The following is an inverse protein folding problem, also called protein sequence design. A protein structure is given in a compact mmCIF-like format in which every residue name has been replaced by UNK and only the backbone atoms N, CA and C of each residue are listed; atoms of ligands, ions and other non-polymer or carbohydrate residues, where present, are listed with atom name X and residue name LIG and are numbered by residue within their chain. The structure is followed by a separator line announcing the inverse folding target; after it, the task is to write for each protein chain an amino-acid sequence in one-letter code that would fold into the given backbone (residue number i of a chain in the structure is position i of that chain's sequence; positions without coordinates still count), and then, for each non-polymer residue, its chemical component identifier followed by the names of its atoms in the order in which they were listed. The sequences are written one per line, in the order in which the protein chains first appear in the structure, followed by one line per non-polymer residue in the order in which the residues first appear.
data_IF_143008339013
#
_entry.id   IF_143008339013
#
_cell.length_a   1.000
_cell.length_b   1.000
_cell.length_c   1.000
_cell.angle_alpha   90.00
_cell.angle_beta   90.00
_cell.angle_gamma   90.00
#
_symmetry.space_group_name_H-M   'P 1'
#
loop_
_entity.id
_entity.type
_entity.pdbx_description
1 polymer ?
#
# COMPACT_ATOMS: atom_id res chain seq x y z
N UNK A 1 -2.90 -8.17 40.87
CA UNK A 1 -2.93 -7.51 39.48
C UNK A 1 -0.97 -7.42 40.11
N UNK A 2 0.05 -8.47 39.56
CA UNK A 2 1.19 -8.92 39.87
C UNK A 2 2.08 -9.31 38.41
N UNK A 3 1.43 -9.43 37.22
CA UNK A 3 1.69 -9.43 35.90
C UNK A 3 3.16 -9.00 35.34
N UNK A 4 3.13 -7.37 35.56
CA UNK A 4 3.99 -6.58 34.73
C UNK A 4 4.92 -6.68 35.32
N UNK A 5 5.70 -7.21 36.27
CA UNK A 5 6.90 -7.20 37.18
C UNK A 5 7.79 -8.27 36.23
N UNK A 6 7.05 -9.84 36.58
CA UNK A 6 7.48 -10.88 35.94
C UNK A 6 7.80 -10.23 34.37
N UNK A 7 6.54 -10.03 33.80
CA UNK A 7 6.68 -9.61 32.08
C UNK A 7 7.67 -9.23 31.59
N UNK A 8 8.52 -7.41 32.33
CA UNK A 8 8.98 -6.50 31.95
C UNK A 8 10.66 -7.35 32.26
N UNK A 9 10.90 -8.20 33.40
CA UNK A 9 11.71 -8.87 34.20
C UNK A 9 12.01 -10.00 33.15
N UNK A 10 11.38 -10.85 32.39
CA UNK A 10 11.68 -11.33 31.01
C UNK A 10 11.86 -11.01 29.70
N UNK A 11 11.26 -10.43 29.37
CA UNK A 11 11.47 -9.04 28.18
C UNK A 11 13.08 -8.49 28.34
N UNK A 12 13.13 -8.04 29.52
CA UNK A 12 14.67 -7.76 29.48
C UNK A 12 15.89 -8.73 29.61
N UNK A 13 15.46 -9.82 30.43
CA UNK A 13 16.14 -11.19 30.23
C UNK A 13 16.38 -11.72 28.96
N UNK A 14 15.14 -11.89 28.04
CA UNK A 14 14.91 -12.05 27.13
C UNK A 14 15.52 -11.26 25.67
N UNK A 15 15.86 -10.19 25.76
CA UNK A 15 16.44 -8.71 24.98
C UNK A 15 17.99 -9.02 25.25
N UNK A 16 18.82 -9.10 26.44
CA UNK A 16 19.85 -9.27 26.95
C UNK A 16 20.26 -10.65 26.62
N UNK A 17 19.58 -11.86 26.72
CA UNK A 17 20.13 -12.92 26.11
C UNK A 17 20.38 -12.64 24.98
N UNK A 18 19.50 -12.79 23.83
CA UNK A 18 19.71 -12.88 22.55
C UNK A 18 20.54 -11.68 21.90
N UNK A 19 20.61 -10.76 22.66
CA UNK A 19 21.68 -9.87 22.28
C UNK A 19 23.19 -10.17 22.85
N UNK A 20 23.43 -11.21 23.74
CA UNK A 20 24.18 -11.66 24.51
C UNK A 20 25.04 -12.68 23.71
N UNK A 21 24.18 -13.70 23.41
CA UNK A 21 24.51 -15.01 22.46
C UNK A 21 24.79 -14.21 20.70
N UNK A 22 24.20 -13.30 20.17
CA UNK A 22 24.00 -12.49 19.19
C UNK A 22 25.42 -12.02 19.06
N UNK A 23 26.37 -11.90 20.62
CA UNK A 23 27.83 -11.04 20.30
C UNK A 23 28.60 -11.90 19.45
N UNK A 24 29.83 -11.34 18.90
CA UNK A 24 30.85 -12.34 18.64
C UNK A 24 31.72 -12.39 19.86
N UNK A 25 31.79 -12.10 21.01
CA UNK A 25 32.36 -12.43 22.17
C UNK A 25 31.75 -13.77 22.69
N UNK A 26 30.38 -14.01 22.63
CA UNK A 26 29.45 -14.73 22.99
C UNK A 26 30.06 -16.54 21.95
N UNK A 27 30.04 -16.11 20.81
CA UNK A 27 30.28 -16.85 19.66
C UNK A 27 31.87 -17.81 20.11
N UNK A 28 33.21 -16.73 20.50
CA UNK A 28 34.36 -17.31 21.35
C UNK A 28 33.98 -18.00 22.84
N UNK A 29 33.46 -17.70 23.51
CA UNK A 29 33.14 -18.18 24.26
C UNK A 29 32.54 -19.67 24.36
N UNK A 30 31.30 -19.88 23.11
CA UNK A 30 30.54 -21.19 22.90
C UNK A 30 31.82 -22.04 22.64
N UNK A 31 32.78 -21.40 21.73
CA UNK A 31 33.76 -22.20 20.82
C UNK A 31 34.65 -23.08 22.02
N UNK A 32 35.25 -21.82 22.71
CA UNK A 32 36.15 -22.15 23.75
C UNK A 32 35.77 -23.57 24.51
N UNK A 33 34.56 -23.26 25.33
CA UNK A 33 33.47 -24.05 26.63
C UNK A 33 33.46 -25.57 25.63
N UNK A 34 33.14 -25.38 23.93
CA UNK A 34 33.16 -27.18 23.15
C UNK A 34 34.62 -27.41 23.23
N UNK A 35 35.74 -26.76 22.73
CA UNK A 35 36.97 -27.01 23.05
C UNK A 35 37.48 -28.00 24.26
N UNK A 36 37.24 -26.88 25.75
CA UNK A 36 37.12 -27.29 26.77
C UNK A 36 36.46 -28.69 26.88
N UNK A 37 35.34 -28.83 26.38
CA UNK A 37 34.55 -30.29 26.77
C UNK A 37 35.23 -31.22 26.14
N UNK A 38 35.69 -30.63 24.87
CA UNK A 38 36.61 -32.16 24.03
C UNK A 38 37.99 -32.38 24.59
N UNK A 39 38.44 -31.44 25.16
CA UNK A 39 40.10 -31.93 25.94
C UNK A 39 39.39 -32.67 26.88
N UNK A 40 38.48 -32.73 27.93
CA UNK A 40 37.75 -33.42 28.80
C UNK A 40 37.71 -34.84 28.87
N UNK A 41 36.90 -35.09 27.46
CA UNK A 41 36.96 -36.25 27.11
C UNK A 41 37.40 -37.53 27.28
N UNK A 42 38.86 -37.39 26.84
CA UNK A 42 39.83 -38.78 27.17
C UNK A 42 40.00 -38.58 29.01
N UNK A 43 39.85 -37.63 29.56
CA UNK A 43 39.85 -38.01 30.66
C UNK A 43 38.36 -38.71 31.40
N UNK A 44 37.65 -38.26 30.58
CA UNK A 44 36.44 -39.27 31.03
C UNK A 44 35.69 -40.57 30.32
N UNK A 45 36.82 -41.00 29.65
CA UNK A 45 36.52 -42.08 28.75
C UNK A 45 35.52 -42.53 27.58
N UNK A 46 35.25 -40.97 27.39
CA UNK A 46 33.83 -40.58 26.21
C UNK A 46 33.28 -41.34 26.80
N UNK A 47 32.93 -41.28 28.22
CA UNK A 47 31.51 -41.96 28.99
C UNK A 47 30.08 -41.71 28.05
N UNK A 48 29.32 -42.82 28.29
CA UNK A 48 27.61 -42.11 28.26
C UNK A 48 27.18 -41.25 28.77
N UNK A 49 27.30 -41.27 29.67
CA UNK A 49 27.11 -39.90 30.91
C UNK A 49 27.46 -38.41 30.61
N UNK A 50 28.99 -38.56 29.99
CA UNK A 50 29.47 -37.41 29.24
C UNK A 50 28.88 -36.55 28.11
N UNK A 51 28.51 -37.63 27.45
CA UNK A 51 27.67 -37.66 25.91
C UNK A 51 26.60 -36.68 26.53
N UNK A 52 25.78 -37.46 27.39
CA UNK A 52 24.53 -37.30 27.44
C UNK A 52 24.51 -35.72 28.48
N UNK A 53 25.64 -35.38 29.21
CA UNK A 53 25.14 -34.03 29.12
C UNK A 53 25.30 -32.84 28.34
N UNK A 54 25.82 -33.30 27.15
CA UNK A 54 26.09 -32.26 26.31
C UNK A 54 24.96 -31.95 25.44
N UNK A 55 24.68 -32.91 25.09
CA UNK A 55 23.17 -33.32 24.21
C UNK A 55 22.14 -33.22 24.97
N UNK A 56 21.38 -33.22 26.30
CA UNK A 56 20.57 -32.92 27.31
C UNK A 56 20.60 -31.37 27.40
N UNK A 57 21.90 -31.22 27.46
CA UNK A 57 22.02 -29.40 28.10
C UNK A 57 21.78 -28.46 26.75
N UNK A 58 22.88 -28.70 25.89
CA UNK A 58 22.67 -28.52 24.52
C UNK A 58 20.60 -27.99 23.88
N UNK A 59 20.35 -29.20 24.20
CA UNK A 59 18.75 -29.43 24.04
C UNK A 59 17.96 -28.44 24.60
N UNK A 60 18.04 -27.91 25.99
CA UNK A 60 17.51 -27.43 26.92
C UNK A 60 17.53 -26.03 26.43
N UNK A 61 18.65 -25.60 26.32
CA UNK A 61 19.38 -24.42 25.88
C UNK A 61 18.69 -23.77 24.93
N UNK A 62 19.01 -24.68 23.66
CA UNK A 62 18.35 -24.64 22.35
C UNK A 62 16.45 -24.45 22.45
N UNK A 63 15.90 -25.19 22.91
CA UNK A 63 14.57 -25.18 22.90
C UNK A 63 14.28 -23.82 23.71
N UNK A 64 14.69 -23.37 25.07
CA UNK A 64 14.52 -21.90 25.83
C UNK A 64 15.03 -20.83 24.92
N UNK A 65 16.00 -21.07 24.15
CA UNK A 65 16.66 -20.30 22.88
C UNK A 65 15.58 -19.79 22.01
N UNK A 66 14.81 -20.76 21.65
CA UNK A 66 13.95 -20.95 20.58
C UNK A 66 12.57 -19.71 20.85
N UNK A 67 12.45 -19.84 21.86
CA UNK A 67 11.02 -18.95 22.72
C UNK A 67 11.38 -17.60 23.06
N UNK A 68 13.14 -17.38 23.71
CA UNK A 68 13.67 -16.29 23.76
C UNK A 68 13.92 -15.42 22.40
N UNK A 69 14.27 -15.78 21.39
CA UNK A 69 14.29 -15.58 19.75
C UNK A 69 12.95 -15.12 19.53
N UNK A 70 11.83 -15.81 19.68
CA UNK A 70 10.05 -15.59 19.48
C UNK A 70 9.91 -14.48 20.05
N UNK A 71 9.81 -14.44 21.30
CA UNK A 71 9.43 -13.32 21.89
C UNK A 71 10.28 -11.77 21.97
N UNK A 72 11.76 -11.69 21.72
CA UNK A 72 12.57 -10.85 21.20
C UNK A 72 12.01 -9.89 20.00
N UNK A 73 11.84 -10.93 18.80
CA UNK A 73 11.76 -10.76 17.60
C UNK A 73 9.73 -9.82 17.35
N UNK A 74 9.48 -11.09 18.11
CA UNK A 74 7.76 -10.11 18.17
C UNK A 74 7.71 -8.68 18.89
N UNK A 75 8.63 -8.56 19.11
CA UNK A 75 8.79 -6.59 20.14
C UNK A 75 9.09 -5.80 18.99
N UNK A 76 10.25 -6.52 17.91
CA UNK A 76 11.21 -5.78 17.06
C UNK A 76 10.17 -5.80 16.08
N UNK A 77 9.89 -7.00 15.58
CA UNK A 77 8.25 -6.56 14.51
C UNK A 77 7.57 -5.42 14.39
N UNK A 78 7.00 -5.71 15.77
CA UNK A 78 5.74 -4.66 16.13
C UNK A 78 6.48 -2.78 16.08
N UNK A 79 7.55 -2.95 16.71
CA UNK A 79 8.04 -1.58 16.34
C UNK A 79 8.28 -1.25 15.02
N UNK A 80 8.91 -2.04 14.02
CA UNK A 80 9.40 -1.94 13.17
C UNK A 80 7.70 -1.13 12.53
N UNK A 81 6.69 -2.01 12.23
CA UNK A 81 5.53 -2.09 11.94
C UNK A 81 4.78 -0.45 12.15
N UNK A 82 5.17 -0.05 13.54
CA UNK A 82 4.62 1.10 14.19
C UNK A 82 5.52 2.41 13.13
N UNK A 83 6.88 2.45 13.27
CA UNK A 83 7.99 3.15 12.25
C UNK A 83 7.64 3.29 11.36
N UNK A 84 7.10 2.16 10.69
CA UNK A 84 6.36 2.23 8.98
C UNK A 84 5.40 3.20 8.77
N UNK A 85 4.73 2.81 9.61
CA UNK A 85 3.27 3.15 10.01
C UNK A 85 3.39 5.28 9.82
N UNK A 86 4.35 5.37 11.09
CA UNK A 86 4.40 6.80 11.14
C UNK A 86 5.14 7.46 9.66
N UNK A 87 6.22 6.70 9.20
CA UNK A 87 6.44 7.36 7.98
C UNK A 87 5.59 7.15 6.71
N UNK A 88 4.81 6.37 6.34
CA UNK A 88 3.94 6.38 5.63
C UNK A 88 3.22 7.56 6.22
N UNK A 89 2.52 7.49 7.39
CA UNK A 89 0.94 9.08 7.31
C UNK A 89 2.07 10.04 7.50
N UNK A 90 2.95 10.59 7.32
CA UNK A 90 3.40 11.70 7.09
C UNK A 90 3.96 11.60 5.49
N UNK A 91 3.68 10.92 4.93
CA UNK A 91 4.15 11.04 3.14
C UNK A 91 2.34 11.15 2.82
N UNK A 92 1.94 12.39 2.28
CA UNK A 92 0.97 12.91 1.94
C UNK A 92 0.28 12.12 0.79
N UNK A 93 0.97 11.32 -0.25
CA UNK A 93 0.49 10.34 -0.93
C UNK A 93 0.42 9.03 -0.73
N UNK A 94 1.06 8.31 0.39
CA UNK A 94 0.52 6.74 1.24
C UNK A 94 -0.67 6.94 1.10
N UNK A 95 -1.70 6.19 0.72
CA UNK A 95 -2.87 6.07 0.59
C UNK A 95 -3.00 5.46 2.34
N UNK A 96 -3.78 5.88 3.38
CA UNK A 96 -4.28 5.43 4.65
C UNK A 96 -4.60 4.24 4.36
N UNK A 97 -4.83 3.50 3.08
CA UNK A 97 -5.09 2.19 3.18
C UNK A 97 -3.94 0.92 2.91
N UNK A 98 -2.84 1.76 2.58
CA UNK A 98 -1.42 0.97 3.24
C UNK A 98 -1.09 0.87 4.77
N UNK A 99 -1.71 2.19 5.43
CA UNK A 99 -1.73 1.85 6.79
C UNK A 99 -2.49 0.67 7.21
N UNK A 100 -1.69 -0.29 7.87
CA UNK A 100 -1.94 -1.54 8.60
C UNK A 100 -2.42 -2.92 7.61
N UNK A 101 -1.97 -2.95 6.33
CA UNK A 101 -1.72 -3.93 5.32
C UNK A 101 -1.45 -5.32 5.66
N UNK A 102 -0.95 -5.55 7.08
CA UNK A 102 -0.54 -6.74 7.09
C UNK A 102 -2.12 -7.00 8.45
N UNK A 103 -2.55 -6.16 8.95
CA UNK A 103 -4.07 -6.67 9.42
C UNK A 103 -5.02 -6.99 8.34
N UNK A 104 -5.16 -6.95 7.07
CA UNK A 104 -5.73 -7.62 6.07
C UNK A 104 -6.21 -9.05 5.68
N UNK A 105 -7.26 -9.11 5.13
CA UNK A 105 -7.58 -10.41 5.12
C UNK A 105 -7.01 -10.32 3.48
N UNK A 106 -6.55 -11.65 3.26
CA UNK A 106 -6.52 -11.86 2.11
C UNK A 106 -7.24 -11.63 0.40
N UNK A 107 -8.06 -11.72 1.12
CA UNK A 107 -9.10 -11.35 0.05
C UNK A 107 -8.63 -9.47 -0.54
N UNK A 108 -9.17 -8.93 0.73
CA UNK A 108 -8.32 -7.42 1.00
C UNK A 108 -7.19 -6.76 0.49
N UNK A 109 -6.56 -7.53 0.98
CA UNK A 109 -4.76 -7.72 -0.01
C UNK A 109 -4.86 -7.80 -1.51
N UNK A 110 -5.83 -8.59 -1.50
CA UNK A 110 -5.73 -9.07 -3.60
C UNK A 110 -6.84 -7.94 -4.27
N UNK A 111 -8.03 -7.26 -3.51
CA UNK A 111 -8.18 -6.23 -3.92
C UNK A 111 -7.78 -4.77 -3.90
N UNK A 112 -6.62 -4.72 -2.96
CA UNK A 112 -5.41 -3.57 -2.89
C UNK A 112 -4.42 -3.62 -4.00
N UNK A 113 -4.38 -4.80 -3.98
CA UNK A 113 -3.19 -5.30 -4.89
C UNK A 113 -3.34 -4.58 -6.11
N UNK A 114 -4.73 -4.99 -6.46
CA UNK A 114 -5.77 -4.66 -8.15
C UNK A 114 -5.96 -3.49 -8.31
N UNK A 115 -5.92 -3.15 -6.66
CA UNK A 115 -6.20 -1.28 -7.51
C UNK A 115 -5.14 -0.27 -7.21
N UNK A 116 -4.06 -0.69 -6.80
CA UNK A 116 -3.13 -0.44 -7.36
C UNK A 116 -2.02 -0.92 -8.19
N UNK A 117 -2.43 -1.98 -8.55
CA UNK A 117 -1.88 -2.60 -10.64
C UNK A 117 -2.57 -1.67 -11.31
N UNK A 118 -4.28 -0.99 -11.00
CA UNK A 118 -4.70 -0.52 -12.28
C UNK A 118 -4.27 1.12 -12.34
N UNK A 119 -4.06 1.62 -10.78
CA UNK A 119 -3.41 2.89 -10.99
C UNK A 119 -1.69 3.02 -11.09
N UNK A 120 -1.51 1.91 -11.68
CA UNK A 120 0.31 1.86 -11.81
C UNK A 120 0.23 1.65 -13.57
N UNK A 121 -1.17 1.18 -13.89
CA UNK A 121 -0.86 0.85 -15.59
C UNK A 121 -1.66 2.39 -16.22
N UNK A 122 -2.39 2.83 -15.25
CA UNK A 122 -3.14 4.40 -15.91
C UNK A 122 -1.53 5.26 -15.44
N UNK A 123 -0.84 5.23 -14.77
CA UNK A 123 0.14 6.57 -14.56
C UNK A 123 1.46 5.90 -16.00
N UNK A 124 1.43 4.62 -16.17
CA UNK A 124 1.98 4.61 -17.36
C UNK A 124 1.75 4.94 -18.13
N UNK A 125 0.33 4.45 -18.58
CA UNK A 125 -0.62 5.20 -19.84
C UNK A 125 -0.33 6.79 -20.37
N UNK A 126 -0.86 7.68 -18.73
CA UNK A 126 -0.26 9.05 -18.70
C UNK A 126 1.01 9.19 -18.74
N UNK A 127 1.83 8.63 -18.52
CA UNK A 127 3.52 8.66 -18.85
C UNK A 127 3.46 9.06 -20.98
N UNK A 128 2.73 7.45 -21.20
CA UNK A 128 3.19 7.62 -22.58
C UNK A 128 2.53 8.47 -23.44
N UNK A 129 0.91 8.93 -22.82
CA UNK A 129 0.30 9.97 -23.58
C UNK A 129 1.47 11.02 -23.22
N UNK A 130 2.05 11.17 -22.33
CA UNK A 130 3.28 12.00 -22.42
C UNK A 130 4.15 12.41 -23.22
N UNK A 131 4.41 11.59 -23.92
CA UNK A 131 5.31 11.50 -25.16
C UNK A 131 4.97 12.78 -26.06
N UNK A 132 5.66 13.47 -25.97
CA UNK A 132 5.51 14.42 -27.31
C UNK A 132 5.45 14.43 -28.32
N UNK A 133 4.11 14.35 -28.68
CA UNK A 133 3.80 14.61 -30.42
C UNK A 133 4.61 15.27 -30.40
N UNK A 134 4.91 15.23 -32.10
CA UNK A 134 6.15 16.22 -32.22
C UNK A 134 5.37 17.45 -32.66
N UNK A 135 6.11 18.85 -32.47
CA UNK A 135 4.80 20.15 -32.87
C UNK A 135 4.50 19.91 -34.10
N UNK A 136 5.14 19.33 -34.99
CA UNK A 136 4.72 19.21 -36.48
C UNK A 136 3.33 18.95 -36.66
N UNK A 137 3.83 17.58 -35.50
CA UNK A 137 2.34 16.55 -36.56
C UNK A 137 1.21 16.99 -35.39
N UNK A 138 0.80 17.99 -34.34
CA UNK A 138 -0.10 18.14 -33.74
C UNK A 138 -0.37 19.72 -34.54
N UNK A 139 0.55 20.18 -35.38
CA UNK A 139 0.59 21.19 -36.63
C UNK A 139 0.02 21.14 -38.00
N UNK A 140 0.40 19.63 -38.05
CA UNK A 140 -0.11 19.13 -39.26
C UNK A 140 -2.02 18.57 -39.24
N UNK A 141 -2.38 17.79 -37.54
CA UNK A 141 -4.08 17.18 -37.32
C UNK A 141 -5.02 18.73 -37.23
N UNK A 142 -3.97 19.78 -36.95
CA UNK A 142 -4.85 21.27 -37.25
C UNK A 142 -4.78 21.72 -38.59
N UNK A 143 -3.92 21.68 -39.20
CA UNK A 143 -4.47 22.36 -40.99
C UNK A 143 -5.26 20.93 -41.14
N UNK A 144 -5.37 20.13 -41.31
CA UNK A 144 -6.57 18.61 -41.82
C UNK A 144 -7.68 19.27 -41.30
N UNK A 145 -7.87 19.30 -40.14
CA UNK A 145 -9.00 19.84 -39.88
C UNK A 145 -9.77 20.96 -39.77
N UNK A 146 -8.90 21.92 -40.41
CA UNK A 146 -9.46 23.16 -41.08
C UNK A 146 -9.46 23.16 -42.26
N UNK A 147 -8.99 22.46 -43.17
CA UNK A 147 -9.16 22.17 -44.63
C UNK A 147 -10.35 21.19 -44.84
N UNK A 148 -10.47 20.24 -43.60
CA UNK A 148 -12.11 19.37 -43.47
C UNK A 148 -13.22 20.23 -42.96
N UNK A 149 -12.88 21.55 -42.17
CA UNK A 149 -13.87 22.77 -42.42
C UNK A 149 -14.23 23.12 -43.02
N UNK A 150 -13.46 23.70 -44.05
CA UNK A 150 -13.28 24.48 -45.35
C UNK A 150 -13.98 23.67 -46.34
N UNK A 151 -13.83 22.95 -46.49
CA UNK A 151 -14.43 22.22 -47.27
C UNK A 151 -16.16 21.85 -46.94
N UNK A 152 -16.08 21.19 -45.64
CA UNK A 152 -18.17 21.21 -45.37
C UNK A 152 -18.42 22.31 -44.84
N UNK A 153 -17.83 23.60 -44.85
CA UNK A 153 -18.39 24.89 -45.34
C UNK A 153 -19.02 25.11 -46.53
N UNK A 154 -18.14 25.08 -47.40
CA UNK A 154 -18.23 25.36 -48.63
C UNK A 154 -19.36 24.74 -49.80
N UNK A 155 -19.55 23.15 -49.07
CA UNK A 155 -20.38 22.53 -49.66
C UNK A 155 -21.71 22.51 -48.90
N UNK A 156 -21.60 23.36 -47.50
CA UNK A 156 -22.79 24.17 -47.13
C UNK A 156 -23.10 24.61 -47.79
N UNK A 157 -22.34 25.78 -48.63
CA UNK A 157 -22.74 26.79 -49.00
C UNK A 157 -23.48 26.57 -50.58
N UNK A 158 -22.82 25.90 -51.40
CA UNK A 158 -23.06 25.33 -52.58
C UNK A 158 -24.25 24.46 -52.85
N UNK A 159 -24.97 24.01 -51.27
CA UNK A 159 -26.29 23.57 -51.14
C UNK A 159 -27.35 24.20 -50.75
N UNK A 160 -26.93 25.54 -51.05
CA UNK A 160 -28.18 26.61 -49.91
C UNK A 160 -29.19 27.02 -51.43
N UNK A 161 -30.70 26.35 -51.10
CA UNK A 161 -31.52 27.18 -52.65
C UNK A 161 -32.05 28.30 -52.46
N UNK A 162 -31.74 29.01 -52.96
CA UNK A 162 -32.43 30.45 -53.43
C UNK A 162 -33.82 30.91 -52.71
N UNK A 163 -34.08 31.90 -51.77
CA UNK A 163 -35.02 31.96 -51.19
C UNK A 163 -36.61 32.47 -52.21
N UNK A 164 -37.60 32.61 -51.64
CA UNK A 164 -38.97 32.49 -52.11
C UNK A 164 -39.90 33.34 -51.22
N UNK A 165 -39.52 34.42 -50.85
CA UNK A 165 -40.15 35.89 -50.62
C UNK A 165 -41.84 35.71 -49.70
N UNK A 166 -42.16 37.07 -49.36
CA UNK A 166 -42.96 37.50 -48.02
C UNK A 166 -44.60 37.28 -47.48
N UNK A 167 -45.02 36.63 -46.03
CA UNK A 167 -46.28 36.44 -46.30
C UNK A 167 -46.78 37.52 -45.37
N UNK A 168 -48.20 37.92 -45.90
CA UNK A 168 -49.08 38.83 -45.50
C UNK A 168 -50.44 38.26 -44.85
N UNK A 169 -50.64 38.85 -43.78
CA UNK A 169 -52.47 39.40 -43.26
C UNK A 169 -52.96 38.30 -42.92
N UNK A 170 -53.69 38.69 -41.39
CA UNK A 170 -55.33 38.25 -41.31
C UNK A 170 -54.91 37.01 -39.94
N UNK A 171 -55.68 37.41 -38.58
CA UNK A 171 -56.60 38.08 -38.24
C UNK A 171 -56.75 38.25 -36.75
N UNK A 172 -57.35 38.95 -35.90
CA UNK A 172 -57.35 39.48 -34.60
C UNK A 172 -58.82 39.35 -34.14
N UNK A 173 -59.06 38.40 -32.57
CA UNK A 173 -60.54 39.15 -31.79
C UNK A 173 -60.06 38.34 -30.43
N UNK A 174 -59.32 38.82 -29.71
CA UNK A 174 -60.31 39.41 -28.05
C UNK A 174 -60.48 38.37 -26.98
N UNK A 175 -61.05 38.78 -25.74
CA UNK A 175 -60.39 38.25 -24.85
C UNK A 175 -61.21 37.84 -23.64
N UNK A 176 -61.13 36.83 -22.83
CA UNK A 176 -61.83 36.80 -21.18
C UNK A 176 -61.03 36.51 -20.45
N UNK A 177 -61.46 37.00 -19.14
CA UNK A 177 -60.80 37.10 -17.74
C UNK A 177 -62.42 37.20 -16.65
N UNK A 178 -62.50 37.12 -15.35
CA UNK A 178 -61.84 36.01 -14.62
C UNK A 178 -63.24 34.99 -14.21
N UNK A 179 -63.24 34.54 -12.83
CA UNK A 179 -63.16 35.40 -11.37
C UNK A 179 -62.33 34.18 -10.15
N UNK A 180 -60.95 35.61 -9.16
CA UNK A 180 -60.83 35.17 -8.20
C UNK A 180 -61.68 34.84 -7.25
N UNK A 181 -61.06 33.64 -6.38
CA UNK A 181 -62.23 33.65 -5.09
C UNK A 181 -60.99 33.48 -4.10
N UNK A 182 -61.50 34.62 -3.25
CA UNK A 182 -60.24 33.85 -2.13
C UNK A 182 -61.11 33.64 -0.81
N UNK A 183 -60.06 32.79 0.04
CA UNK A 183 -60.41 32.35 1.75
C UNK A 183 -59.75 31.68 2.33
N UNK A 184 -59.38 31.63 3.59
CA UNK A 184 -58.34 32.18 4.18
C UNK A 184 -57.39 31.48 5.09
N UNK A 185 -56.29 31.96 5.74
CA UNK A 185 -55.89 31.47 7.09
C UNK A 185 -56.56 31.50 8.34
N UNK A 186 -56.60 30.16 9.06
CA UNK A 186 -56.74 30.47 10.25
C UNK A 186 -55.81 29.08 10.83
#
# INVERSE_FOLDING_TARGET
MNSNRFTKFFEHFASKATQATGSSSAFLLALLTIIIWLITGPIFGYSDTWQLIINTGTTIITFLMVFLIQKSQNKDSLAMQIKLNELLAVNRKASNRLLNVEDLTEAELHALHKFFGKLADKAKDEATISESHSVEEAEEIHYDKLEALHERQLARRTDRPTAKQPKESGKKTKPKVPPAEQKPKA
#
